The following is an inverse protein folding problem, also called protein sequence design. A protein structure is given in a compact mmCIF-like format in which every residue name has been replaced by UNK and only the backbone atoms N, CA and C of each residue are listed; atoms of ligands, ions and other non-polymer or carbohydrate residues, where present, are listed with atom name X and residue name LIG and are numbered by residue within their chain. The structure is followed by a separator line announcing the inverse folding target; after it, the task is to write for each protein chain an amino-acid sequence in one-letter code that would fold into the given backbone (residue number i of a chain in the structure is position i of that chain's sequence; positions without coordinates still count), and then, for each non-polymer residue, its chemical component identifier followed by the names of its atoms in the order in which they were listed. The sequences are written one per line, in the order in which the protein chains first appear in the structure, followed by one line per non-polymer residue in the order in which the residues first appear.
data_IF_614140129193
#
_entry.id   IF_614140129193
#
_cell.length_a   1.000
_cell.length_b   1.000
_cell.length_c   1.000
_cell.angle_alpha   90.00
_cell.angle_beta   90.00
_cell.angle_gamma   90.00
#
_symmetry.space_group_name_H-M   'P 1'
#
loop_
_entity.id
_entity.type
_entity.pdbx_description
1 polymer ?
#
# COMPACT_ATOMS: atom_id res chain seq x y z
N UNK A 1 -6.02 57.57 25.03
CA UNK A 1 -6.10 56.04 25.53
C UNK A 1 -6.26 55.10 23.76
N UNK A 2 -5.53 54.64 23.29
CA UNK A 2 -5.47 54.08 21.80
C UNK A 2 -5.16 52.60 22.31
N UNK A 3 -5.73 51.56 22.49
CA UNK A 3 -5.73 50.55 22.77
C UNK A 3 -5.20 49.61 21.26
N UNK A 4 -4.53 48.65 21.55
CA UNK A 4 -3.84 48.15 20.29
C UNK A 4 -4.36 46.63 20.29
N UNK A 5 -5.11 46.23 19.67
CA UNK A 5 -5.11 45.04 19.78
C UNK A 5 -4.08 44.18 19.01
N UNK A 6 -3.54 43.33 19.39
CA UNK A 6 -3.12 42.54 18.86
C UNK A 6 -3.49 41.28 18.29
N UNK A 7 -3.92 40.53 17.39
CA UNK A 7 -4.89 39.26 17.17
C UNK A 7 -3.52 38.25 16.38
N UNK A 8 -3.10 37.36 17.56
CA UNK A 8 -1.74 36.59 17.41
C UNK A 8 -3.29 35.16 16.37
N UNK A 9 -2.78 35.55 15.25
CA UNK A 9 -3.05 34.32 14.25
C UNK A 9 -2.78 32.95 14.68
N UNK A 10 -2.64 31.87 14.91
CA UNK A 10 -1.77 30.81 14.92
C UNK A 10 -2.44 29.57 14.06
N UNK A 11 -0.91 29.62 12.81
CA UNK A 11 -1.66 29.03 11.78
C UNK A 11 -1.23 27.28 12.65
N UNK A 12 -2.70 26.42 12.89
CA UNK A 12 -1.91 24.85 13.10
C UNK A 12 -1.89 24.04 11.97
N UNK A 13 -0.66 23.77 11.67
CA UNK A 13 0.02 23.12 10.87
C UNK A 13 -0.43 21.47 10.58
N UNK A 14 -1.66 20.89 9.56
CA UNK A 14 -2.15 19.89 10.17
C UNK A 14 -0.99 18.86 9.73
N UNK A 15 -0.11 18.43 10.34
CA UNK A 15 0.81 17.10 9.95
C UNK A 15 0.03 15.76 9.62
N UNK A 16 -0.38 15.71 8.00
CA UNK A 16 -0.90 14.33 7.59
C UNK A 16 0.42 13.65 8.09
N UNK A 17 0.16 12.17 9.18
CA UNK A 17 1.59 11.28 8.98
C UNK A 17 1.04 10.26 7.87
N UNK A 18 2.50 10.65 7.04
CA UNK A 18 2.25 9.40 5.85
C UNK A 18 2.93 8.41 5.72
N UNK A 19 2.23 7.15 5.89
CA UNK A 19 2.48 5.59 6.20
C UNK A 19 3.93 5.33 5.49
N UNK A 20 4.63 4.67 6.12
CA UNK A 20 6.44 4.25 5.71
C UNK A 20 6.25 3.34 4.94
N UNK A 21 7.17 3.56 3.71
CA UNK A 21 7.04 2.28 2.58
C UNK A 21 7.24 1.00 3.31
N UNK A 22 6.18 -0.24 2.46
CA UNK A 22 6.36 -1.61 2.87
C UNK A 22 8.48 -1.71 2.80
N UNK A 23 8.75 -2.71 3.96
CA UNK A 23 10.21 -3.30 4.24
C UNK A 23 9.80 -4.85 4.66
N UNK A 24 9.32 -5.50 4.16
CA UNK A 24 8.98 -6.96 4.40
C UNK A 24 10.24 -7.71 3.43
N UNK A 25 10.07 -7.28 2.21
CA UNK A 25 11.10 -7.61 1.20
C UNK A 25 12.37 -7.76 1.43
N UNK A 26 12.51 -7.22 2.30
CA UNK A 26 14.23 -7.32 2.75
C UNK A 26 14.48 -9.00 3.38
N UNK A 27 13.40 -9.26 4.11
CA UNK A 27 13.42 -10.49 5.05
C UNK A 27 12.76 -11.65 4.56
N UNK A 28 11.52 -11.66 3.57
CA UNK A 28 10.60 -12.48 2.70
C UNK A 28 11.38 -12.61 1.28
N UNK A 29 10.90 -13.76 0.83
CA UNK A 29 11.02 -14.53 0.18
C UNK A 29 9.74 -15.14 -0.82
N UNK A 30 9.59 -15.14 -2.56
CA UNK A 30 8.38 -15.66 -2.98
C UNK A 30 7.49 -14.96 -2.90
N UNK A 31 7.29 -13.57 -2.60
CA UNK A 31 6.19 -13.19 -2.35
C UNK A 31 5.56 -12.55 -3.94
N UNK A 32 4.50 -12.68 -3.62
CA UNK A 32 3.44 -12.59 -5.32
C UNK A 32 2.02 -12.10 -4.73
N UNK A 33 1.64 -11.20 -5.66
CA UNK A 33 0.75 -10.64 -5.84
C UNK A 33 -1.01 -12.23 -5.51
N UNK A 34 -1.96 -11.96 -4.80
CA UNK A 34 -2.78 -13.22 -4.84
C UNK A 34 -3.87 -13.07 -4.32
N UNK A 35 -5.38 -13.70 -4.44
CA UNK A 35 -7.10 -13.81 -4.24
C UNK A 35 -6.70 -14.39 -2.78
N UNK A 36 -7.28 -13.50 -1.32
CA UNK A 36 -7.21 -14.06 -0.38
C UNK A 36 -8.84 -13.99 -0.56
N UNK A 37 -9.24 -14.98 -0.77
CA UNK A 37 -11.10 -14.73 -1.00
C UNK A 37 -11.52 -13.82 -2.22
N UNK A 38 -12.27 -12.95 -1.87
CA UNK A 38 -11.80 -11.80 -2.87
C UNK A 38 -11.37 -10.39 -2.63
N UNK A 39 -10.36 -10.72 -1.41
CA UNK A 39 -9.63 -9.48 -1.40
C UNK A 39 -8.37 -9.82 -1.97
N UNK A 40 -7.93 -8.71 -2.26
CA UNK A 40 -6.59 -8.10 -2.63
C UNK A 40 -5.33 -8.60 -1.70
N UNK A 41 -4.61 -9.56 -1.80
CA UNK A 41 -3.52 -9.67 -0.79
C UNK A 41 -2.41 -10.12 -1.37
N UNK A 42 -1.36 -10.34 -0.90
CA UNK A 42 -0.02 -10.87 -0.56
C UNK A 42 0.39 -12.55 -0.01
N UNK A 43 0.78 -13.11 -0.65
CA UNK A 43 1.24 -14.56 -0.22
C UNK A 43 2.98 -14.12 -0.46
N UNK A 44 3.57 -14.40 0.94
CA UNK A 44 5.11 -14.89 1.18
C UNK A 44 5.69 -15.64 1.75
N UNK A 45 7.07 -16.22 2.17
CA UNK A 45 7.81 -16.64 2.61
C UNK A 45 8.28 -15.65 3.15
N UNK A 46 8.47 -15.94 4.90
CA UNK A 46 9.22 -14.48 5.93
C UNK A 46 9.99 -15.12 6.86
N UNK A 47 11.13 -14.56 7.19
CA UNK A 47 12.13 -15.18 7.95
C UNK A 47 11.71 -15.10 9.48
N UNK A 48 11.72 -16.01 10.26
CA UNK A 48 11.16 -15.75 11.66
C UNK A 48 13.12 -14.90 12.37
N UNK A 49 13.14 -14.80 13.66
CA UNK A 49 13.93 -13.94 14.28
C UNK A 49 15.37 -15.66 14.64
N UNK A 50 15.09 -16.57 14.65
CA UNK A 50 15.42 -17.23 14.81
C UNK A 50 15.92 -18.22 13.24
N UNK A 51 15.32 -17.56 11.89
CA UNK A 51 16.32 -18.03 10.85
C UNK A 51 15.30 -18.99 10.60
N UNK A 52 14.26 -19.63 11.31
CA UNK A 52 13.42 -20.37 10.11
C UNK A 52 12.49 -19.64 9.44
N UNK A 53 12.05 -20.44 8.21
CA UNK A 53 11.07 -19.75 7.19
C UNK A 53 9.72 -19.90 7.70
N UNK A 54 8.65 -18.73 7.62
CA UNK A 54 7.03 -19.21 7.58
C UNK A 54 6.18 -18.55 6.60
N UNK A 55 5.33 -19.12 5.90
CA UNK A 55 4.59 -18.95 4.84
C UNK A 55 3.63 -18.15 5.61
N UNK A 56 3.21 -16.76 4.84
CA UNK A 56 2.27 -15.95 5.38
C UNK A 56 1.25 -15.48 4.35
N UNK A 57 0.48 -14.16 4.91
CA UNK A 57 -0.28 -13.59 3.88
C UNK A 57 -0.58 -12.33 4.70
N UNK A 58 -1.10 -11.42 3.42
CA UNK A 58 -1.85 -10.34 4.29
C UNK A 58 -2.71 -9.83 3.06
N UNK A 59 -4.08 -9.10 3.62
CA UNK A 59 -4.33 -8.34 2.54
C UNK A 59 -3.93 -7.13 2.24
N UNK A 60 -4.06 -6.47 0.78
CA UNK A 60 -3.36 -5.13 0.86
C UNK A 60 -4.50 -4.02 0.93
N UNK A 61 -4.48 -3.18 1.90
CA UNK A 61 -5.74 -2.04 2.05
C UNK A 61 -5.28 -0.34 1.35
N UNK A 62 -6.45 0.31 0.90
CA UNK A 62 -6.38 1.37 1.08
C UNK A 62 -5.87 1.77 -0.52
N UNK A 63 -6.32 0.90 -1.49
CA UNK A 63 -6.23 1.23 -2.89
C UNK A 63 -6.94 0.85 -3.68
N UNK A 64 -7.61 1.91 -4.46
CA UNK A 64 -8.53 2.04 -5.65
C UNK A 64 -8.26 2.27 -6.96
N UNK A 65 -9.54 1.81 -8.09
CA UNK A 65 -8.86 2.45 -9.02
C UNK A 65 -9.92 3.37 -9.40
N UNK A 66 -8.84 5.10 -9.50
CA UNK A 66 -9.69 5.98 -10.07
C UNK A 66 -9.47 6.35 -11.46
N UNK A 67 -10.33 5.94 -12.43
CA UNK A 67 -10.51 6.35 -13.48
C UNK A 67 -9.54 5.93 -14.52
N UNK A 68 -8.85 4.52 -14.02
CA UNK A 68 -7.49 3.68 -14.75
C UNK A 68 -6.31 3.96 -14.23
N UNK A 69 -6.32 4.43 -13.00
CA UNK A 69 -5.15 5.02 -12.42
C UNK A 69 -5.57 4.23 -10.85
N UNK A 70 -4.39 3.79 -10.24
CA UNK A 70 -4.25 2.85 -8.78
C UNK A 70 -4.19 4.55 -7.90
N UNK A 71 -5.01 4.43 -6.89
CA UNK A 71 -4.44 5.71 -6.09
C UNK A 71 -4.99 5.18 -4.15
N UNK A 72 -4.36 5.81 -3.23
CA UNK A 72 -4.27 5.67 -2.02
C UNK A 72 -5.64 6.53 -1.86
N UNK A 73 -6.82 5.52 -0.98
CA UNK A 73 -8.33 6.07 -0.42
C UNK A 73 -8.48 6.19 0.89
N UNK A 74 -7.75 5.25 1.52
CA UNK A 74 -7.65 4.47 2.87
C UNK A 74 -8.79 3.59 3.47
N UNK A 75 -9.59 3.50 2.00
CA UNK A 75 -10.74 2.04 2.21
C UNK A 75 -10.14 0.90 1.94
N UNK A 76 -11.48 0.01 2.19
CA UNK A 76 -10.36 -1.82 1.80
C UNK A 76 -10.42 -1.55 0.18
N UNK A 77 -9.46 -2.31 -0.09
CA UNK A 77 -9.04 -2.05 -1.37
C UNK A 77 -9.69 -2.86 -2.36
N UNK A 78 -10.24 -1.90 -3.42
CA UNK A 78 -10.94 -2.24 -4.56
C UNK A 78 -10.58 -2.50 -6.16
N UNK A 79 -8.97 -1.90 -6.55
CA UNK A 79 -8.80 -2.46 -7.37
C UNK A 79 -8.96 -3.30 -8.51
N UNK A 80 -8.90 -4.20 -7.36
CA UNK A 80 -8.98 -5.89 -8.26
C UNK A 80 -9.98 -5.98 -8.33
N UNK A 81 -11.30 -4.84 -8.79
CA UNK A 81 -12.42 -5.60 -9.16
C UNK A 81 -12.32 -5.52 -10.62
N UNK A 82 -11.68 -3.78 -10.73
CA UNK A 82 -11.62 -3.70 -12.22
C UNK A 82 -9.80 -3.31 -13.01
N UNK A 83 -9.28 -3.94 -12.20
CA UNK A 83 -7.54 -3.95 -12.69
C UNK A 83 -7.23 -5.52 -12.97
N UNK A 84 -6.56 -5.25 -13.91
CA UNK A 84 -5.57 -7.05 -14.15
C UNK A 84 -4.46 -6.85 -14.67
N UNK A 85 -3.59 -7.89 -14.79
CA UNK A 85 -2.21 -8.05 -15.31
C UNK A 85 -1.89 -7.34 -13.76
N UNK A 86 -2.11 -7.89 -12.54
CA UNK A 86 -1.80 -7.36 -11.40
C UNK A 86 -0.27 -7.66 -11.20
N UNK A 87 0.79 -7.29 -10.55
CA UNK A 87 1.98 -7.55 -10.15
C UNK A 87 2.79 -7.17 -9.03
N UNK A 88 3.34 -7.78 -8.26
CA UNK A 88 4.31 -7.01 -7.29
C UNK A 88 5.89 -6.64 -8.04
N UNK A 89 6.38 -5.49 -7.85
CA UNK A 89 7.60 -5.24 -7.91
C UNK A 89 8.16 -5.07 -6.90
N UNK A 90 9.68 -5.10 -6.98
CA UNK A 90 10.15 -4.51 -5.35
C UNK A 90 11.70 -4.61 -5.67
N UNK A 91 12.51 -3.28 -4.92
CA UNK A 91 13.61 -3.08 -4.23
C UNK A 91 13.68 -2.79 -2.55
N UNK A 92 15.25 -2.78 -2.77
CA UNK A 92 15.47 -2.37 -1.54
C UNK A 92 14.92 -1.71 -0.22
N UNK A 93 13.79 -0.81 -1.19
CA UNK A 93 13.34 0.13 -0.11
C UNK A 93 11.79 0.65 -0.23
N UNK A 94 11.16 -0.48 -1.38
CA UNK A 94 10.08 -0.01 -1.43
C UNK A 94 9.04 -1.47 -2.54
N UNK A 95 8.05 -1.83 -2.35
CA UNK A 95 7.39 -2.66 -2.87
C UNK A 95 6.14 -1.72 -3.28
N UNK A 96 5.93 -1.82 -5.00
CA UNK A 96 5.00 -1.40 -6.15
C UNK A 96 4.44 -2.31 -7.00
N UNK A 97 3.17 -2.30 -6.30
CA UNK A 97 2.11 -3.00 -7.13
C UNK A 97 1.90 -2.08 -8.54
N UNK A 98 2.08 -2.92 -9.82
CA UNK A 98 1.77 -2.97 -11.01
C UNK A 98 0.69 -3.47 -11.70
N UNK A 99 -0.48 -2.99 -12.05
CA UNK A 99 -1.91 -3.17 -12.88
C UNK A 99 -1.92 -2.22 -14.26
N UNK A 100 -3.11 -3.38 -14.84
CA UNK A 100 -3.44 -2.22 -16.16
C UNK A 100 -5.64 -2.70 -15.94
N UNK A 101 -5.31 -1.21 -14.96
CA UNK A 101 -6.86 -0.74 -14.59
C UNK A 101 -7.78 -0.13 -15.61
N UNK A 102 -8.72 -0.29 -15.52
CA UNK A 102 -9.96 -0.26 -16.56
C UNK A 102 -10.44 1.42 -16.33
N UNK A 103 -10.06 2.03 -17.52
CA UNK A 103 -10.92 3.75 -17.30
C UNK A 103 -12.30 3.87 -17.68
N UNK A 104 -13.17 4.82 -17.43
CA UNK A 104 -14.53 4.93 -17.78
C UNK A 104 -14.87 4.81 -19.29
N UNK A 105 -14.00 5.15 -20.12
CA UNK A 105 -14.49 5.04 -21.91
C UNK A 105 -14.30 3.27 -22.08
N UNK A 106 -13.39 2.70 -20.91
CA UNK A 106 -13.20 0.88 -21.36
C UNK A 106 -12.15 0.49 -21.47
N UNK A 107 -10.97 1.85 -21.77
CA UNK A 107 -9.60 1.42 -22.05
C UNK A 107 -8.98 0.85 -20.60
N UNK A 108 -7.96 0.13 -21.17
CA UNK A 108 -6.74 -0.48 -19.62
C UNK A 108 -5.34 0.61 -19.67
N UNK A 109 -5.53 1.20 -18.58
CA UNK A 109 -4.29 1.93 -18.72
C UNK A 109 -3.48 1.30 -17.16
N UNK A 110 -2.49 0.84 -18.16
CA UNK A 110 -1.06 0.95 -16.99
C UNK A 110 -0.18 1.71 -15.80
N UNK A 111 -0.49 1.13 -14.79
CA UNK A 111 -0.52 2.07 -13.50
C UNK A 111 0.23 1.59 -12.77
N UNK A 112 0.72 2.48 -11.61
CA UNK A 112 1.18 1.50 -10.39
C UNK A 112 1.12 2.63 -9.30
N UNK A 113 1.37 1.66 -8.33
CA UNK A 113 1.53 2.43 -6.44
C UNK A 113 2.10 1.81 -5.53
N UNK A 114 2.72 2.40 -4.91
CA UNK A 114 3.63 1.70 -4.06
C UNK A 114 2.87 1.18 -2.49
N UNK A 115 2.91 -0.04 -1.95
CA UNK A 115 2.39 -0.32 -1.42
C UNK A 115 3.10 -0.32 0.29
N UNK A 116 1.81 0.56 1.27
CA UNK A 116 2.67 1.07 2.26
C UNK A 116 2.37 0.33 3.40
N UNK A 117 3.16 0.47 4.48
CA UNK A 117 2.95 -0.01 5.85
C UNK A 117 3.14 -1.51 6.14
N UNK A 118 3.78 -2.26 5.12
CA UNK A 118 3.79 -3.54 5.12
C UNK A 118 5.20 -4.38 5.95
N UNK A 119 5.25 -4.74 6.68
CA UNK A 119 6.26 -5.48 7.85
C UNK A 119 6.40 -6.67 7.77
N UNK A 120 7.10 -7.30 7.80
CA UNK A 120 7.24 -8.76 8.72
C UNK A 120 7.99 -8.55 10.41
N UNK A 121 6.91 -9.28 10.55
CA UNK A 121 6.58 -9.45 12.42
C UNK A 121 7.43 -10.78 12.49
N UNK A 122 8.40 -10.96 12.87
CA UNK A 122 8.78 -12.90 13.36
C UNK A 122 8.44 -13.48 12.33
N UNK A 123 8.08 -13.40 11.11
CA UNK A 123 7.66 -14.81 10.17
C UNK A 123 6.32 -14.30 10.00
N UNK A 124 6.09 -13.20 10.03
CA UNK A 124 4.40 -12.43 10.11
C UNK A 124 4.08 -11.45 9.24
N UNK A 125 3.24 -10.91 8.01
CA UNK A 125 3.22 -10.36 7.12
C UNK A 125 2.32 -9.19 8.22
N UNK A 126 2.76 -7.89 8.41
CA UNK A 126 1.92 -7.07 9.14
C UNK A 126 2.19 -5.50 8.90
N UNK A 127 0.64 -4.87 8.95
CA UNK A 127 0.95 -3.51 8.65
C UNK A 127 1.84 -3.00 10.08
#
# INVERSE_FOLDING_TARGET
MKLLVALSVSAAVLSTAALAGSSFQNTCSNFQFSYLGSEAGITATCLRSDGEANQTSIVIRGISNQNGILTHDGAPSSFQQSCGNIALLSDLRSVTLTANCRAPNGEFLETSIEIEGISNQNGVLSY
#
